data_IF_177418997098
#
_entry.id   IF_177418997098
#
_cell.length_a   1.000
_cell.length_b   1.000
_cell.length_c   1.000
_cell.angle_alpha   90.00
_cell.angle_beta   90.00
_cell.angle_gamma   90.00
#
_symmetry.space_group_name_H-M   'P 1'
#
loop_
_entity.id
_entity.type
_entity.pdbx_description
1 polymer ?
#
# COMPACT_ATOMS: atom_id res chain seq x y z
N UNK A 1 3.77 -4.58 -54.79
CA UNK A 1 4.61 -4.46 -53.54
C UNK A 1 5.01 -3.10 -53.47
N UNK A 2 4.81 -2.66 -51.97
CA UNK A 2 4.82 -1.12 -51.73
C UNK A 2 5.94 -1.71 -50.68
N UNK A 3 6.85 -0.45 -50.43
CA UNK A 3 7.87 -0.17 -49.22
C UNK A 3 7.73 0.63 -48.58
N UNK A 4 6.97 0.53 -47.66
CA UNK A 4 7.02 2.04 -46.41
C UNK A 4 8.03 2.42 -45.27
N UNK A 5 8.99 3.15 -46.66
CA UNK A 5 10.07 3.74 -45.72
C UNK A 5 9.41 4.43 -44.31
N UNK A 6 10.09 4.29 -42.94
CA UNK A 6 9.96 4.84 -41.78
C UNK A 6 11.14 5.71 -41.66
N UNK A 7 10.83 7.15 -42.12
CA UNK A 7 11.53 8.36 -42.41
C UNK A 7 11.77 8.59 -40.55
N UNK A 8 12.14 7.93 -39.78
CA UNK A 8 12.14 8.38 -38.33
C UNK A 8 13.38 9.99 -38.65
N UNK A 9 12.44 11.05 -38.06
CA UNK A 9 12.87 12.54 -37.44
C UNK A 9 13.31 12.38 -36.02
N UNK A 10 14.88 12.07 -36.21
CA UNK A 10 16.17 12.08 -35.12
C UNK A 10 15.95 13.86 -34.82
N UNK A 11 15.16 14.31 -33.87
CA UNK A 11 15.22 15.34 -33.92
C UNK A 11 16.16 15.44 -32.13
N UNK A 12 17.36 15.98 -32.79
CA UNK A 12 18.76 15.82 -32.00
C UNK A 12 18.70 16.74 -30.68
N UNK A 13 18.64 15.85 -29.90
CA UNK A 13 18.38 16.25 -28.21
C UNK A 13 19.97 16.66 -27.98
N UNK A 14 20.50 17.92 -27.77
CA UNK A 14 21.63 18.28 -27.34
C UNK A 14 21.49 17.31 -26.16
N UNK A 15 22.86 16.60 -25.78
CA UNK A 15 22.78 16.03 -24.39
C UNK A 15 22.92 17.52 -23.54
N UNK A 16 21.48 16.90 -22.02
CA UNK A 16 21.94 17.99 -21.33
C UNK A 16 23.13 18.06 -20.62
N UNK A 17 23.41 19.68 -20.20
CA UNK A 17 24.56 19.79 -19.53
C UNK A 17 24.72 19.21 -18.23
N UNK A 18 25.88 19.04 -17.80
CA UNK A 18 25.78 18.77 -16.19
C UNK A 18 25.45 19.22 -15.17
N UNK A 19 25.36 20.37 -15.79
CA UNK A 19 25.14 21.83 -14.58
C UNK A 19 23.09 22.07 -14.93
N UNK A 20 22.67 21.78 -15.91
CA UNK A 20 21.25 21.18 -16.32
C UNK A 20 20.76 20.28 -15.44
N UNK A 21 20.99 19.09 -15.60
CA UNK A 21 21.09 17.77 -14.88
C UNK A 21 21.16 17.85 -13.35
N UNK A 22 22.02 18.92 -12.22
CA UNK A 22 22.41 18.83 -10.97
C UNK A 22 20.85 20.07 -10.65
N UNK A 23 20.20 21.04 -11.84
CA UNK A 23 19.49 21.70 -11.33
C UNK A 23 18.11 20.52 -11.42
N UNK A 24 18.06 19.79 -12.46
CA UNK A 24 16.84 18.83 -12.34
C UNK A 24 16.61 17.77 -11.50
N UNK A 25 17.73 17.63 -10.73
CA UNK A 25 18.13 16.70 -9.58
C UNK A 25 17.69 17.14 -8.62
N UNK A 26 17.85 18.35 -7.91
CA UNK A 26 17.89 19.28 -6.79
C UNK A 26 15.92 19.49 -6.52
N UNK A 27 15.88 19.74 -7.70
CA UNK A 27 14.13 20.07 -7.96
C UNK A 27 13.17 18.73 -7.77
N UNK A 28 13.98 17.83 -8.02
CA UNK A 28 13.57 16.34 -7.58
C UNK A 28 13.22 15.91 -6.15
N UNK A 29 14.44 16.09 -5.54
CA UNK A 29 14.98 15.74 -4.10
C UNK A 29 14.23 17.05 -3.46
N UNK A 30 14.13 18.20 -3.61
CA UNK A 30 13.09 19.14 -2.98
C UNK A 30 11.32 18.80 -3.28
N UNK A 31 11.43 17.92 -4.10
CA UNK A 31 9.67 17.29 -4.73
C UNK A 31 9.50 15.98 -3.46
N UNK A 32 10.70 15.51 -3.58
CA UNK A 32 10.70 14.24 -3.04
C UNK A 32 9.99 14.48 -1.17
N UNK A 33 10.90 15.44 -0.31
CA UNK A 33 11.00 16.26 0.90
C UNK A 33 9.69 16.57 0.92
N UNK A 34 9.21 17.28 -0.13
CA UNK A 34 7.72 17.73 0.14
C UNK A 34 6.57 16.57 0.10
N UNK A 35 6.74 15.48 -0.49
CA UNK A 35 5.79 14.67 -0.71
C UNK A 35 6.06 13.50 0.99
N UNK A 36 7.29 13.28 1.24
CA UNK A 36 7.42 12.58 2.61
C UNK A 36 6.88 13.50 3.83
N UNK A 37 7.16 14.83 3.82
CA UNK A 37 6.50 15.60 4.49
C UNK A 37 4.93 15.91 4.85
N UNK A 38 4.28 16.03 3.58
CA UNK A 38 2.82 15.68 3.20
C UNK A 38 2.34 13.99 3.81
N UNK A 39 3.07 13.24 3.75
CA UNK A 39 2.48 11.98 3.77
C UNK A 39 3.14 11.80 5.60
N UNK A 40 4.02 12.40 5.95
CA UNK A 40 4.52 12.00 7.77
C UNK A 40 3.51 12.79 8.49
N UNK A 41 2.58 13.73 7.86
CA UNK A 41 1.59 14.95 8.48
C UNK A 41 -0.16 13.50 8.19
N UNK A 42 -0.18 13.25 6.87
CA UNK A 42 -1.30 12.46 6.85
C UNK A 42 -1.61 10.91 7.28
N UNK A 43 -0.62 10.63 7.90
CA UNK A 43 -0.46 9.40 8.10
C UNK A 43 -1.54 9.15 9.75
N UNK A 44 -2.70 8.89 10.00
CA UNK A 44 -2.53 8.58 11.11
C UNK A 44 -1.30 8.19 12.30
N UNK A 45 -1.99 9.00 13.52
CA UNK A 45 -0.92 8.30 14.65
C UNK A 45 -1.19 6.54 14.43
N UNK A 46 0.08 5.63 14.66
CA UNK A 46 0.03 4.42 14.28
C UNK A 46 -0.75 3.93 16.06
N UNK A 47 -2.11 3.64 14.86
CA UNK A 47 -3.30 2.55 15.65
C UNK A 47 -2.90 2.08 16.95
N UNK A 48 -2.44 2.22 17.86
CA UNK A 48 -2.23 1.26 19.33
C UNK A 48 -3.15 0.05 18.70
N UNK A 49 -2.25 -1.13 18.58
CA UNK A 49 -2.94 -2.49 18.27
C UNK A 49 -4.25 -2.83 19.51
N UNK A 50 -3.72 -2.07 20.85
CA UNK A 50 -5.11 -2.16 21.57
C UNK A 50 -6.33 -1.57 21.29
N UNK A 51 -6.22 -0.52 20.53
CA UNK A 51 -7.32 0.19 20.31
C UNK A 51 -8.60 -1.24 19.22
N UNK A 52 -9.10 -1.59 19.68
CA UNK A 52 -10.58 -2.33 19.36
C UNK A 52 -11.32 -1.09 18.09
N UNK A 53 -11.07 -0.09 17.65
CA UNK A 53 -11.00 0.29 16.75
C UNK A 53 -10.54 -0.95 14.96
N UNK A 54 -12.05 -1.46 14.80
CA UNK A 54 -11.95 -2.04 13.08
C UNK A 54 -10.81 -0.95 12.38
N UNK A 55 -9.94 -2.10 12.04
CA UNK A 55 -8.57 -1.47 10.69
C UNK A 55 -9.47 -1.11 9.37
N UNK A 56 -10.53 -0.10 9.17
CA UNK A 56 -11.67 0.04 7.79
C UNK A 56 -12.38 -1.04 7.43
N UNK A 57 -12.91 -0.88 6.76
CA UNK A 57 -13.49 -2.05 6.12
C UNK A 57 -12.77 -3.48 5.63
N UNK A 58 -13.61 -4.62 5.58
CA UNK A 58 -13.22 -5.98 5.78
C UNK A 58 -12.74 -6.09 4.07
N UNK A 59 -11.32 -6.48 4.03
CA UNK A 59 -10.98 -6.99 2.62
C UNK A 59 -11.63 -8.68 2.55
N UNK A 60 -11.40 -9.42 3.45
CA UNK A 60 -11.50 -10.87 3.54
C UNK A 60 -11.65 -10.87 4.84
N UNK A 61 -12.12 -12.38 4.67
CA UNK A 61 -11.96 -13.31 6.31
C UNK A 61 -11.97 -14.85 5.68
N UNK A 62 -11.16 -15.35 6.86
CA UNK A 62 -10.84 -17.01 7.17
C UNK A 62 -11.16 -17.33 8.26
N UNK A 63 -12.41 -18.15 8.50
CA UNK A 63 -12.67 -19.46 9.55
C UNK A 63 -12.13 -20.64 9.63
N UNK A 64 -11.65 -20.84 11.03
CA UNK A 64 -10.89 -22.41 10.80
C UNK A 64 -11.78 -22.73 12.11
N UNK A 65 -11.92 -24.14 11.90
CA UNK A 65 -13.08 -24.80 13.16
C UNK A 65 -13.08 -26.32 12.63
N UNK A 66 -12.93 -26.89 14.05
CA UNK A 66 -12.71 -28.44 14.39
C UNK A 66 -11.06 -28.73 14.43
N UNK A 67 -10.64 -27.61 15.00
CA UNK A 67 -8.61 -27.46 15.21
C UNK A 67 -8.98 -27.38 16.83
N UNK A 68 -7.51 -27.87 16.98
CA UNK A 68 -7.26 -27.44 18.64
C UNK A 68 -7.32 -25.74 18.86
N UNK A 69 -7.14 -24.91 17.98
CA UNK A 69 -7.02 -23.51 17.70
C UNK A 69 -8.16 -23.00 16.81
N UNK A 70 -9.76 -22.66 17.19
CA UNK A 70 -10.61 -22.34 16.04
C UNK A 70 -10.09 -20.68 16.32
N UNK A 71 -9.98 -20.34 15.42
CA UNK A 71 -9.46 -18.36 15.13
C UNK A 71 -10.56 -18.61 13.58
N UNK A 72 -11.03 -17.54 13.83
CA UNK A 72 -11.43 -16.15 12.94
C UNK A 72 -9.55 -15.02 12.32
N UNK A 73 -9.43 -15.09 10.96
CA UNK A 73 -8.73 -14.25 10.80
C UNK A 73 -9.27 -13.14 9.69
N UNK A 74 -9.11 -11.99 10.50
CA UNK A 74 -10.13 -10.75 8.98
C UNK A 74 -8.59 -10.47 8.70
N UNK A 75 -8.79 -9.98 7.30
CA UNK A 75 -7.74 -8.94 6.64
C UNK A 75 -8.86 -7.95 6.10
N UNK A 76 -7.88 -6.78 6.58
CA UNK A 76 -8.44 -5.25 6.20
C UNK A 76 -7.93 -4.76 5.36
N UNK A 77 -8.52 -3.47 4.62
CA UNK A 77 -8.61 -2.84 3.54
C UNK A 77 -6.97 -2.23 3.23
N UNK A 78 -6.59 -1.76 4.55
CA UNK A 78 -5.35 -1.20 5.12
C UNK A 78 -4.02 -1.92 5.06
N UNK A 79 -4.49 -3.69 5.09
CA UNK A 79 -2.94 -4.79 5.15
C UNK A 79 -3.08 -4.88 6.21
N UNK A 80 -3.95 -4.53 7.50
CA UNK A 80 -3.60 -5.23 8.29
C UNK A 80 -4.23 -6.24 8.85
N UNK A 81 -3.99 -7.53 9.81
CA UNK A 81 -4.95 -8.49 10.05
C UNK A 81 -5.21 -8.42 11.47
N UNK A 82 -6.01 -8.91 11.73
CA UNK A 82 -6.92 -9.24 13.26
C UNK A 82 -6.94 -11.12 13.45
N UNK A 83 -6.40 -11.45 14.77
CA UNK A 83 -6.50 -13.03 14.91
C UNK A 83 -7.53 -13.07 16.00
N UNK A 84 -9.39 -13.47 15.92
CA UNK A 84 -9.61 -13.71 17.04
C UNK A 84 -9.60 -14.81 17.04
N UNK A 85 -9.20 -15.54 18.68
CA UNK A 85 -9.58 -17.28 19.12
C UNK A 85 -11.24 -17.00 18.71
N UNK A 86 -11.61 -18.69 18.70
CA UNK A 86 -12.87 -18.39 18.64
C UNK A 86 -13.57 -19.75 19.90
N UNK A 87 -14.42 -19.38 20.48
CA UNK A 87 -15.08 -20.54 21.28
C UNK A 87 -16.53 -20.87 20.82
N UNK A 88 -16.75 -22.14 20.94
CA UNK A 88 -18.42 -22.39 20.21
C UNK A 88 -19.32 -22.21 21.30
N UNK A 89 -20.17 -21.20 22.16
CA UNK A 89 -21.00 -21.17 22.89
C UNK A 89 -22.43 -21.75 21.89
N UNK A 90 -22.97 -23.20 22.30
CA UNK A 90 -23.98 -23.82 21.93
C UNK A 90 -24.12 -23.96 20.23
N UNK A 91 -24.44 -22.96 20.16
CA UNK A 91 -24.87 -23.25 18.17
C UNK A 91 -24.10 -21.74 17.84
N UNK A 92 -23.47 -21.02 18.49
CA UNK A 92 -22.77 -20.07 17.95
C UNK A 92 -21.12 -19.89 18.41
N UNK A 93 -20.48 -19.40 17.20
CA UNK A 93 -19.00 -18.96 17.44
C UNK A 93 -18.69 -17.73 17.93
N UNK A 94 -18.17 -17.59 19.15
CA UNK A 94 -18.23 -16.35 20.06
C UNK A 94 -16.29 -16.35 19.46
N UNK A 95 -16.11 -15.07 18.81
CA UNK A 95 -14.86 -14.65 18.59
C UNK A 95 -14.27 -13.54 18.85
N UNK A 96 -13.32 -13.36 19.55
CA UNK A 96 -12.86 -11.98 20.05
C UNK A 96 -12.00 -11.94 21.38
#
# INVERSE_FOLDING_TARGET
MTVLGLSACDRGSKPPSQASQAEAINRLELRMEQMERRLGQQLPPPTDPSDKAPAGPVKSLTLRVGTVDDRLRIYWADGSTSDLPCTKEQSTWACG
#
